data_IF_807380471964
#
_entry.id   IF_807380471964
#
_cell.length_a   1.000
_cell.length_b   1.000
_cell.length_c   1.000
_cell.angle_alpha   90.00
_cell.angle_beta   90.00
_cell.angle_gamma   90.00
#
_symmetry.space_group_name_H-M   'P 1'
#
loop_
_entity.id
_entity.type
_entity.pdbx_description
1 polymer ?
#
# COMPACT_ATOMS: atom_id res chain seq x y z
N UNK A 1 16.25 -7.77 28.99
CA UNK A 1 15.52 -6.11 28.77
C UNK A 1 15.67 -6.04 27.85
N UNK A 2 14.91 -4.76 27.15
CA UNK A 2 13.98 -3.87 26.13
C UNK A 2 15.07 -3.05 25.27
N UNK A 3 15.36 -3.45 24.37
CA UNK A 3 16.21 -2.78 23.60
C UNK A 3 15.43 -2.39 22.37
N UNK A 4 15.42 -0.98 22.29
CA UNK A 4 14.46 -0.30 21.20
C UNK A 4 14.93 0.72 20.27
N UNK A 5 14.91 0.99 18.90
CA UNK A 5 15.14 2.15 18.04
C UNK A 5 13.70 3.26 18.13
N UNK A 6 13.74 4.42 18.36
CA UNK A 6 12.70 5.18 17.39
C UNK A 6 12.70 5.31 16.16
N UNK A 7 11.32 4.94 15.78
CA UNK A 7 10.69 5.22 14.32
C UNK A 7 10.40 6.53 13.97
N UNK A 8 10.13 7.01 12.45
CA UNK A 8 9.66 8.33 11.97
C UNK A 8 8.22 9.01 12.70
N UNK A 9 7.00 8.53 13.66
CA UNK A 9 6.81 8.70 14.10
C UNK A 9 6.83 9.01 15.81
N UNK A 10 7.49 8.86 16.06
CA UNK A 10 8.46 8.98 17.30
C UNK A 10 8.86 10.07 17.76
N UNK A 11 9.71 10.44 16.40
CA UNK A 11 10.10 11.64 16.72
C UNK A 11 10.08 13.32 17.26
N UNK A 12 9.75 13.31 17.98
CA UNK A 12 9.26 14.69 18.42
C UNK A 12 10.41 15.73 19.35
N UNK A 13 9.99 16.78 19.79
CA UNK A 13 11.00 17.49 20.04
C UNK A 13 10.18 18.17 21.97
N UNK A 14 10.60 18.25 22.60
CA UNK A 14 12.50 18.61 22.99
C UNK A 14 13.07 16.93 23.18
N UNK A 15 11.59 15.88 24.25
CA UNK A 15 12.43 14.67 23.63
C UNK A 15 11.02 13.63 23.13
N UNK A 16 11.22 12.37 22.78
CA UNK A 16 10.58 11.55 22.15
C UNK A 16 10.10 10.85 23.02
N UNK A 17 9.28 9.51 22.97
CA UNK A 17 8.88 8.34 23.82
C UNK A 17 9.67 7.68 24.31
N UNK A 18 10.47 7.10 23.14
CA UNK A 18 11.80 5.98 23.36
C UNK A 18 12.58 6.57 24.18
N UNK A 19 12.85 8.07 24.09
CA UNK A 19 14.36 8.66 25.21
C UNK A 19 13.49 9.26 26.55
N UNK A 20 12.23 9.19 26.98
CA UNK A 20 11.73 8.90 27.49
C UNK A 20 11.49 8.01 28.72
N UNK A 21 10.81 7.04 28.16
CA UNK A 21 11.37 5.11 28.70
C UNK A 21 12.78 4.72 28.87
N UNK A 22 13.71 5.37 28.36
CA UNK A 22 14.95 5.11 28.49
C UNK A 22 15.58 5.86 29.84
N UNK A 23 15.50 7.09 30.01
CA UNK A 23 15.63 7.97 31.07
C UNK A 23 14.95 7.35 32.43
N UNK A 24 13.57 6.57 32.23
CA UNK A 24 13.01 6.18 33.06
C UNK A 24 13.53 4.59 33.38
N UNK A 25 14.89 4.11 33.15
CA UNK A 25 15.51 2.54 33.04
C UNK A 25 14.29 1.36 32.43
N UNK A 26 13.25 2.06 31.91
CA UNK A 26 12.38 1.32 31.13
C UNK A 26 12.80 0.06 30.13
N UNK A 27 13.31 1.10 29.38
CA UNK A 27 14.22 0.25 27.96
C UNK A 27 15.71 0.50 27.88
N UNK A 28 16.32 0.32 26.17
CA UNK A 28 17.51 0.23 26.27
C UNK A 28 17.36 1.84 24.96
N UNK A 29 17.42 2.97 24.77
CA UNK A 29 17.25 3.12 23.14
C UNK A 29 18.33 3.47 22.37
N UNK A 30 18.68 2.93 21.27
CA UNK A 30 19.84 2.69 20.96
C UNK A 30 19.44 4.60 19.68
N UNK A 31 20.60 4.67 18.91
CA UNK A 31 20.34 5.84 17.93
C UNK A 31 21.88 6.34 18.09
N UNK A 32 22.55 5.13 16.63
CA UNK A 32 23.74 5.26 16.33
C UNK A 32 25.08 4.84 17.83
N UNK A 33 24.54 3.64 18.08
CA UNK A 33 24.62 3.29 19.84
C UNK A 33 24.83 1.94 19.15
N UNK A 34 25.32 0.85 20.35
CA UNK A 34 25.34 -0.47 20.16
C UNK A 34 25.65 -0.77 21.77
N UNK A 35 24.83 -2.04 22.27
CA UNK A 35 24.40 -2.67 23.51
C UNK A 35 24.76 -3.99 23.31
N UNK A 36 25.95 -4.37 24.25
CA UNK A 36 26.23 -6.07 24.78
C UNK A 36 25.32 -6.24 26.15
N UNK A 37 24.93 -7.62 25.54
CA UNK A 37 24.20 -8.00 26.18
C UNK A 37 25.15 -9.52 26.14
N UNK A 38 25.49 -10.20 27.75
CA UNK A 38 26.32 -11.12 28.16
C UNK A 38 26.07 -11.75 29.16
N UNK A 39 25.61 -13.05 28.86
CA UNK A 39 24.77 -14.53 29.38
C UNK A 39 25.67 -15.90 29.67
N UNK A 40 24.94 -16.57 30.63
CA UNK A 40 25.67 -17.51 30.01
C UNK A 40 25.89 -18.32 28.96
N UNK A 41 25.07 -18.70 28.08
CA UNK A 41 24.96 -18.90 27.09
C UNK A 41 25.76 -18.00 25.40
N UNK A 42 26.38 -16.76 25.99
CA UNK A 42 27.44 -15.98 25.29
C UNK A 42 27.13 -14.58 25.10
N UNK A 43 27.94 -13.95 24.24
CA UNK A 43 27.50 -12.68 23.97
C UNK A 43 26.98 -12.01 22.55
N UNK A 44 25.90 -11.48 22.96
CA UNK A 44 24.76 -10.79 21.87
C UNK A 44 25.04 -9.41 21.93
N UNK A 45 25.50 -8.87 21.18
CA UNK A 45 25.31 -7.24 20.81
C UNK A 45 24.75 -6.69 19.70
N UNK A 46 24.04 -5.64 20.12
CA UNK A 46 22.73 -5.25 19.32
C UNK A 46 23.20 -3.73 19.13
N UNK A 47 23.64 -3.40 17.50
CA UNK A 47 23.63 -2.01 17.51
C UNK A 47 22.52 -1.80 16.20
N UNK A 48 22.45 -0.15 16.99
CA UNK A 48 20.56 0.20 16.54
C UNK A 48 21.16 1.47 16.21
N UNK A 49 20.29 2.13 14.63
CA UNK A 49 20.06 3.34 14.59
C UNK A 49 17.83 3.23 14.20
N UNK A 50 18.23 4.75 15.12
CA UNK A 50 16.34 5.19 14.83
C UNK A 50 16.41 5.71 12.95
N UNK A 51 15.20 5.74 13.17
CA UNK A 51 14.90 6.55 12.15
C UNK A 51 15.63 7.69 11.55
N UNK A 52 15.56 8.15 10.08
CA UNK A 52 16.75 8.89 10.44
C UNK A 52 15.67 9.40 8.68
N UNK A 53 15.67 10.73 8.20
CA UNK A 53 14.97 10.98 6.98
C UNK A 53 15.55 9.91 5.67
N UNK A 54 14.89 9.47 4.57
CA UNK A 54 15.89 8.42 4.01
C UNK A 54 16.62 8.96 3.14
N UNK A 55 16.15 10.38 2.61
CA UNK A 55 17.74 11.37 2.17
C UNK A 55 19.05 11.44 2.70
N UNK A 56 18.96 11.23 4.21
CA UNK A 56 20.32 11.34 4.88
C UNK A 56 20.58 9.94 5.62
N UNK A 57 19.76 9.03 5.26
CA UNK A 57 20.16 7.47 5.89
C UNK A 57 21.56 7.24 5.70
N UNK A 58 21.92 7.07 4.45
CA UNK A 58 22.90 6.17 4.03
C UNK A 58 23.96 7.42 4.33
N UNK A 59 24.23 8.46 4.65
CA UNK A 59 25.10 9.14 5.00
C UNK A 59 25.39 9.21 6.89
N UNK A 60 24.34 8.63 7.32
CA UNK A 60 24.14 9.04 8.67
C UNK A 60 24.89 7.36 9.45
N UNK A 61 24.84 6.05 8.01
CA UNK A 61 25.11 4.80 8.32
C UNK A 61 26.59 4.70 8.01
N UNK A 62 27.05 5.38 7.06
CA UNK A 62 28.60 5.68 6.77
C UNK A 62 29.12 6.51 7.64
N UNK A 63 28.35 7.58 8.96
CA UNK A 63 29.20 8.58 9.28
C UNK A 63 29.60 7.31 11.07
N UNK A 64 28.60 7.07 11.40
CA UNK A 64 28.05 5.77 12.30
C UNK A 64 29.59 4.62 12.27
N UNK A 65 29.05 3.83 11.52
CA UNK A 65 29.97 2.88 10.36
C UNK A 65 30.03 1.91 11.63
N UNK A 66 28.53 1.03 11.67
CA UNK A 66 28.88 0.00 12.96
C UNK A 66 29.88 -1.45 12.42
N UNK A 67 30.64 -1.79 13.04
CA UNK A 67 31.23 -2.91 12.88
C UNK A 67 30.71 -4.18 14.23
N UNK A 68 30.69 -5.77 13.32
CA UNK A 68 30.30 -6.64 14.43
C UNK A 68 31.37 -6.63 15.59
N UNK A 69 30.75 -7.39 16.69
CA UNK A 69 31.50 -7.24 17.92
C UNK A 69 32.14 -9.32 17.71
N UNK A 70 32.86 -9.30 19.14
CA UNK A 70 33.22 -10.84 18.83
C UNK A 70 31.32 -11.26 19.39
N UNK A 71 31.19 -12.15 19.25
CA UNK A 71 29.90 -12.68 19.49
C UNK A 71 28.74 -12.93 18.73
N UNK A 72 27.26 -12.82 19.01
CA UNK A 72 26.53 -13.07 18.04
C UNK A 72 25.84 -11.25 17.50
N UNK A 73 25.87 -11.26 16.31
CA UNK A 73 25.92 -9.67 15.95
C UNK A 73 24.20 -9.38 15.19
N UNK A 74 23.61 -8.51 15.75
CA UNK A 74 21.97 -7.94 15.16
C UNK A 74 22.53 -6.34 14.97
N UNK A 75 21.86 -6.04 13.21
CA UNK A 75 21.69 -4.65 12.92
C UNK A 75 20.07 -4.35 13.17
N UNK A 76 19.48 -3.67 13.55
CA UNK A 76 18.53 -3.01 13.94
C UNK A 76 18.54 -1.65 13.43
N UNK A 77 17.51 -1.59 12.25
CA UNK A 77 17.30 -0.44 11.91
C UNK A 77 16.15 0.27 11.65
N UNK A 78 15.37 1.35 11.68
CA UNK A 78 14.22 1.57 10.97
C UNK A 78 14.31 2.91 9.76
N UNK A 79 14.68 2.19 8.51
CA UNK A 79 14.53 3.09 7.20
C UNK A 79 13.44 1.91 5.89
N UNK A 80 14.08 3.05 5.05
CA UNK A 80 13.25 2.52 3.89
C UNK A 80 14.26 1.49 2.98
N UNK A 81 14.00 0.70 2.33
CA UNK A 81 15.35 -0.32 1.46
C UNK A 81 14.68 -0.32 0.47
N UNK A 82 15.35 -0.49 -0.39
CA UNK A 82 14.99 -0.77 -1.97
C UNK A 82 14.78 -2.46 -1.89
N UNK A 83 13.87 -2.80 -2.99
CA UNK A 83 13.33 -3.53 -2.93
C UNK A 83 12.46 -4.43 -2.20
N UNK A 84 12.15 -3.70 -0.57
CA UNK A 84 11.01 -3.78 0.53
C UNK A 84 9.76 -3.11 0.23
N UNK A 85 10.20 -1.86 0.03
CA UNK A 85 9.17 -0.53 -0.59
C UNK A 85 9.47 0.41 -1.33
N UNK A 86 8.57 0.74 -1.72
CA UNK A 86 7.89 1.85 -2.59
C UNK A 86 8.34 3.64 -2.13
N UNK A 87 9.84 3.38 -1.97
CA UNK A 87 9.38 5.33 -1.01
C UNK A 87 9.16 6.36 -1.96
N UNK A 88 8.59 7.54 -1.24
CA UNK A 88 8.63 8.94 -1.76
C UNK A 88 9.74 9.61 -1.85
N UNK A 89 10.87 8.76 -1.43
CA UNK A 89 12.12 9.60 -1.35
C UNK A 89 13.36 8.54 -1.49
N UNK A 90 14.81 8.32 -1.73
CA UNK A 90 15.81 7.43 -2.21
C UNK A 90 15.35 6.51 -0.79
N UNK A 91 15.34 4.73 -0.89
CA UNK A 91 16.15 4.16 0.11
C UNK A 91 17.00 3.48 -0.14
N UNK A 92 17.79 3.06 1.47
CA UNK A 92 18.90 2.86 1.28
C UNK A 92 19.35 1.04 0.23
N UNK A 93 20.10 1.51 -0.32
CA UNK A 93 20.82 0.12 -0.54
C UNK A 93 20.98 -0.71 -0.30
N UNK A 94 21.31 -1.94 -0.50
CA UNK A 94 21.35 -2.77 -0.28
C UNK A 94 23.25 -2.84 0.25
N UNK A 95 24.15 -2.59 -0.84
CA UNK A 95 25.27 -2.02 -0.93
C UNK A 95 25.61 -1.56 0.44
N UNK A 96 24.31 -0.50 0.56
CA UNK A 96 24.93 0.91 1.51
C UNK A 96 24.85 -0.16 3.14
N UNK A 97 24.29 -1.18 3.11
CA UNK A 97 24.10 -1.54 4.55
C UNK A 97 25.08 -1.84 5.36
N UNK A 98 25.90 -1.98 6.35
CA UNK A 98 26.99 -2.62 6.96
C UNK A 98 26.89 -3.60 6.55
N UNK A 99 28.44 -4.99 6.47
CA UNK A 99 28.24 -6.55 6.49
C UNK A 99 28.71 -6.83 7.64
N UNK A 100 28.72 -8.13 7.97
CA UNK A 100 29.30 -9.02 8.95
C UNK A 100 28.84 -9.12 9.74
N UNK A 101 27.09 -8.69 10.15
CA UNK A 101 26.20 -8.49 11.18
C UNK A 101 25.26 -10.25 10.95
N UNK A 102 24.97 -10.70 11.80
CA UNK A 102 24.54 -12.48 11.60
C UNK A 102 23.17 -12.15 11.57
N UNK A 103 22.38 -10.74 12.03
CA UNK A 103 20.70 -10.67 11.33
C UNK A 103 20.54 -9.55 11.46
N UNK A 104 19.49 -8.93 10.54
CA UNK A 104 19.32 -7.50 9.88
C UNK A 104 17.82 -7.72 10.83
N UNK A 105 17.50 -6.36 11.29
CA UNK A 105 15.75 -6.66 11.49
C UNK A 105 15.10 -4.94 11.59
N UNK A 106 14.47 -4.81 10.84
CA UNK A 106 14.23 -3.53 9.82
C UNK A 106 12.46 -3.28 10.47
N UNK A 107 12.64 -2.29 10.94
CA UNK A 107 11.12 -1.64 11.52
C UNK A 107 10.34 -0.66 10.86
N UNK A 108 10.77 -0.17 9.81
CA UNK A 108 9.92 0.97 8.84
C UNK A 108 9.02 0.39 7.76
N UNK A 109 9.17 -1.09 7.79
CA UNK A 109 8.05 -1.62 6.85
C UNK A 109 7.32 -2.67 7.64
N UNK A 110 5.87 -1.80 6.99
CA UNK A 110 4.84 -2.21 7.66
C UNK A 110 4.20 -3.79 7.77
N UNK A 111 4.89 -3.98 6.48
CA UNK A 111 4.54 -5.55 6.00
C UNK A 111 5.38 -6.88 6.55
N UNK A 112 4.87 -7.52 7.39
CA UNK A 112 6.03 -9.15 7.77
C UNK A 112 6.26 -9.44 6.68
N UNK A 113 7.67 -9.69 6.64
CA UNK A 113 8.67 -10.26 5.60
C UNK A 113 10.29 -11.10 5.93
N UNK A 114 10.04 -11.82 5.18
CA UNK A 114 11.31 -12.37 5.42
C UNK A 114 12.65 -11.96 4.46
N UNK A 115 13.53 -12.11 4.53
CA UNK A 115 14.89 -11.80 3.23
C UNK A 115 16.23 -12.25 3.65
N UNK A 116 17.08 -11.79 2.80
CA UNK A 116 18.89 -12.08 3.16
C UNK A 116 19.09 -10.27 2.76
N UNK A 117 20.28 -10.04 3.79
CA UNK A 117 21.02 -9.02 3.42
C UNK A 117 22.98 -9.86 3.30
N UNK A 118 23.70 -9.32 2.57
CA UNK A 118 24.94 -9.90 2.37
C UNK A 118 25.48 -11.39 3.05
N UNK A 119 24.54 -12.29 2.23
CA UNK A 119 24.07 -13.88 2.55
C UNK A 119 23.45 -14.30 4.18
N UNK A 120 22.83 -13.15 4.82
CA UNK A 120 22.57 -12.98 6.10
C UNK A 120 21.34 -12.85 6.21
N UNK A 121 20.49 -13.66 7.29
CA UNK A 121 18.99 -13.64 7.44
C UNK A 121 18.28 -11.71 7.98
N UNK A 122 17.26 -11.83 7.22
CA UNK A 122 16.95 -10.51 7.32
C UNK A 122 15.25 -10.73 7.68
N UNK A 123 15.22 -9.96 9.08
CA UNK A 123 13.58 -9.94 9.41
C UNK A 123 12.70 -8.90 9.24
N UNK A 124 11.94 -8.80 8.92
CA UNK A 124 11.01 -7.10 8.72
C UNK A 124 9.64 -8.05 9.76
N UNK A 125 10.00 -7.23 10.97
CA UNK A 125 8.08 -7.93 11.76
C UNK A 125 6.81 -7.05 11.07
N UNK A 126 6.77 -6.43 10.34
CA UNK A 126 6.08 -5.24 10.10
C UNK A 126 5.73 -4.86 11.28
N UNK A 127 4.07 -4.22 11.14
CA UNK A 127 3.68 -3.44 11.96
C UNK A 127 2.63 -4.60 12.70
N UNK A 128 2.15 -3.94 14.10
CA UNK A 128 1.48 -5.03 14.96
C UNK A 128 0.13 -4.31 15.17
N UNK A 129 -0.03 -3.58 14.20
CA UNK A 129 -1.71 -3.35 13.88
C UNK A 129 -1.28 -2.46 12.02
N UNK A 130 -2.58 -2.18 11.58
CA UNK A 130 -2.99 -1.78 9.99
C UNK A 130 -3.06 -1.08 10.01
N UNK A 131 -1.81 -0.19 9.23
CA UNK A 131 -2.50 1.44 9.16
C UNK A 131 -2.42 2.25 7.85
N UNK A 132 -2.26 0.96 6.74
CA UNK A 132 -2.58 1.82 5.48
C UNK A 132 -3.78 1.24 4.37
N UNK A 133 -4.46 0.11 5.41
CA UNK A 133 -5.99 -0.36 4.85
C UNK A 133 -5.77 -0.65 3.17
N UNK A 134 -4.64 -1.18 3.00
CA UNK A 134 -4.58 -1.50 1.49
C UNK A 134 -4.51 -3.07 1.48
N UNK A 135 -4.11 -3.86 0.25
CA UNK A 135 -3.74 -4.93 0.13
C UNK A 135 -2.90 -5.87 1.03
N UNK A 136 -2.04 -4.88 1.47
CA UNK A 136 -0.53 -5.70 1.49
C UNK A 136 -0.66 -5.59 3.06
N UNK A 137 -1.71 -4.56 3.72
CA UNK A 137 -2.55 -4.68 5.10
C UNK A 137 -2.81 -6.01 5.15
N UNK A 138 -3.33 -7.12 4.40
CA UNK A 138 -4.08 -8.29 4.62
C UNK A 138 -3.40 -9.30 5.00
N UNK A 139 -1.84 -9.47 4.97
CA UNK A 139 -0.98 -10.23 5.44
C UNK A 139 -1.30 -10.06 7.31
N UNK A 140 -1.09 -11.18 7.77
CA UNK A 140 -1.02 -11.39 9.12
C UNK A 140 -0.29 -10.74 10.00
N UNK A 141 -0.30 -10.06 10.87
CA UNK A 141 0.42 -9.90 12.09
C UNK A 141 0.78 -10.11 13.19
N UNK A 142 2.31 -9.96 13.68
CA UNK A 142 3.21 -11.14 14.29
C UNK A 142 4.22 -10.93 15.26
N UNK A 143 4.86 -11.57 15.98
CA UNK A 143 6.31 -11.37 16.13
C UNK A 143 7.25 -12.32 16.04
N UNK A 144 8.89 -11.78 15.85
CA UNK A 144 9.51 -13.29 15.33
C UNK A 144 10.18 -13.14 16.58
N UNK A 145 10.15 -14.68 16.98
CA UNK A 145 10.76 -15.31 17.86
C UNK A 145 12.07 -16.06 17.45
N UNK A 146 13.62 -15.55 17.51
CA UNK A 146 14.61 -15.50 16.64
C UNK A 146 15.69 -16.64 17.71
N UNK A 147 15.70 -17.91 17.59
CA UNK A 147 16.99 -18.54 18.53
C UNK A 147 18.51 -18.24 18.08
N UNK A 148 19.18 -17.49 18.90
CA UNK A 148 20.30 -17.52 18.75
C UNK A 148 21.14 -18.56 18.18
N UNK A 149 21.03 -19.69 18.83
CA UNK A 149 21.94 -20.65 19.11
C UNK A 149 21.69 -21.29 17.41
N UNK A 150 20.85 -21.77 17.54
CA UNK A 150 20.37 -22.35 16.07
C UNK A 150 20.45 -21.69 14.99
N UNK A 151 20.25 -20.26 15.11
CA UNK A 151 20.05 -19.25 13.79
C UNK A 151 19.06 -19.20 13.54
N UNK A 152 17.58 -19.89 13.63
CA UNK A 152 16.18 -19.77 13.41
C UNK A 152 15.20 -19.37 13.76
N UNK A 153 14.12 -18.64 12.83
CA UNK A 153 13.02 -18.01 13.44
C UNK A 153 12.18 -18.54 13.47
N UNK A 154 11.09 -18.06 15.00
CA UNK A 154 9.28 -18.23 14.29
C UNK A 154 8.84 -17.21 14.24
N UNK A 155 7.66 -17.34 13.33
CA UNK A 155 6.55 -16.04 13.54
C UNK A 155 5.36 -16.58 14.34
N UNK A 156 5.42 -15.69 15.06
CA UNK A 156 4.14 -15.86 16.10
C UNK A 156 2.85 -14.71 16.05
N UNK A 157 1.92 -15.20 15.16
CA UNK A 157 0.67 -14.37 14.89
C UNK A 157 -0.19 -13.86 16.35
N UNK A 158 -0.16 -12.74 15.89
CA UNK A 158 -0.80 -12.08 17.24
C UNK A 158 -2.49 -12.66 16.99
N UNK A 159 -2.84 -13.01 18.39
CA UNK A 159 -4.18 -13.70 18.35
C UNK A 159 -4.76 -12.74 18.10
N UNK A 160 -4.93 -11.45 18.68
CA UNK A 160 -6.24 -10.53 19.15
C UNK A 160 -6.43 -9.22 18.41
N UNK A 161 -6.19 -9.58 16.62
CA UNK A 161 -6.00 -8.59 15.87
C UNK A 161 -7.33 -8.43 15.09
N UNK A 162 -8.00 -7.16 14.87
CA UNK A 162 -9.03 -6.50 14.32
C UNK A 162 -8.71 -7.03 12.13
N UNK A 163 -9.60 -7.88 11.81
CA UNK A 163 -9.93 -8.02 10.50
C UNK A 163 -10.02 -7.14 9.95
N UNK A 164 -9.09 -6.53 8.82
CA UNK A 164 -9.74 -5.99 7.43
C UNK A 164 -9.97 -6.51 6.35
N UNK A 165 -11.13 -5.91 5.84
CA UNK A 165 -11.87 -6.37 4.91
C UNK A 165 -11.91 -5.22 3.57
N UNK A 166 -11.56 -5.55 2.91
CA UNK A 166 -11.75 -4.61 1.55
C UNK A 166 -12.67 -4.70 0.52
N UNK A 167 -13.50 -4.29 -0.07
CA UNK A 167 -14.77 -3.99 -0.51
C UNK A 167 -14.87 -3.10 -1.71
N UNK A 168 -14.46 -3.90 -2.75
CA UNK A 168 -14.57 -2.90 -4.36
C UNK A 168 -16.71 -3.15 -4.58
N UNK A 169 -16.90 -2.10 -4.72
CA UNK A 169 -18.35 -1.46 -5.36
C UNK A 169 -17.26 -1.00 -6.71
N UNK A 170 -18.54 -1.44 -8.74
CA UNK A 170 -18.06 -1.28 -9.52
C UNK A 170 -19.24 -0.90 -9.62
N UNK A 171 -19.82 0.94 -10.26
CA UNK A 171 -20.66 1.29 -10.97
C UNK A 171 -20.44 1.91 -11.79
N UNK A 172 -22.07 1.42 -13.32
CA UNK A 172 -21.56 2.62 -14.53
C UNK A 172 -22.72 2.93 -14.50
N UNK A 173 -23.28 3.98 -14.54
CA UNK A 173 -24.10 5.21 -15.10
C UNK A 173 -24.93 5.20 -13.77
N UNK A 174 -24.51 5.12 -12.48
CA UNK A 174 -25.41 4.69 -11.15
C UNK A 174 -25.70 6.03 -10.42
N UNK A 175 -27.11 5.95 -10.38
CA UNK A 175 -27.70 6.86 -8.98
C UNK A 175 -26.89 7.32 -7.81
N UNK A 176 -26.74 8.20 -7.07
CA UNK A 176 -26.38 8.11 -5.81
C UNK A 176 -27.25 7.62 -4.78
N UNK A 177 -28.57 7.34 -5.14
CA UNK A 177 -29.45 6.50 -4.34
C UNK A 177 -28.74 5.23 -4.65
N UNK A 178 -28.91 4.14 -5.67
CA UNK A 178 -28.37 3.13 -6.01
C UNK A 178 -27.09 3.03 -5.44
N UNK A 179 -26.02 3.38 -5.24
CA UNK A 179 -24.55 3.35 -4.72
C UNK A 179 -24.89 3.24 -3.16
N UNK A 180 -25.44 4.23 -2.59
CA UNK A 180 -25.98 4.45 -1.48
C UNK A 180 -26.46 2.84 -0.66
N UNK A 181 -27.81 2.42 -1.57
CA UNK A 181 -28.93 1.44 -1.10
C UNK A 181 -27.98 0.01 -1.38
N UNK A 182 -26.81 -0.18 -2.09
CA UNK A 182 -26.12 -1.47 -2.30
C UNK A 182 -25.22 -1.36 -1.64
N UNK A 183 -24.42 -0.07 -0.99
CA UNK A 183 -23.44 -0.26 0.40
C UNK A 183 -24.63 -0.61 1.30
N UNK A 184 -25.57 -0.17 1.67
CA UNK A 184 -26.09 -0.29 2.63
C UNK A 184 -26.61 -1.75 3.25
N UNK A 185 -27.23 -2.41 1.97
CA UNK A 185 -27.69 -3.85 1.83
C UNK A 185 -26.71 -4.71 1.72
N UNK A 186 -25.29 -4.51 1.80
CA UNK A 186 -24.33 -5.21 1.74
C UNK A 186 -23.56 -4.86 3.36
N UNK A 187 -23.77 -4.01 4.23
CA UNK A 187 -23.25 -3.13 5.12
C UNK A 187 -24.31 -4.07 6.55
N UNK A 188 -25.65 -4.24 6.17
CA UNK A 188 -26.83 -4.57 6.51
C UNK A 188 -26.78 -6.48 6.65
N UNK A 189 -26.29 -6.97 5.67
CA UNK A 189 -26.14 -8.10 5.66
C UNK A 189 -25.03 -8.73 6.06
N UNK A 190 -24.13 -7.69 6.19
CA UNK A 190 -22.46 -8.21 6.92
C UNK A 190 -22.51 -9.14 8.46
N UNK A 191 -21.69 -9.78 8.08
CA UNK A 191 -22.14 -10.79 9.79
C UNK A 191 -21.14 -10.39 10.72
N UNK A 192 -21.53 -9.38 11.56
CA UNK A 192 -20.74 -8.99 12.36
C UNK A 192 -20.93 -9.80 13.42
N UNK A 193 -21.57 -10.29 13.47
CA UNK A 193 -21.15 -11.25 14.91
C UNK A 193 -20.12 -12.03 14.81
N UNK A 194 -19.34 -12.66 13.81
CA UNK A 194 -18.42 -13.47 13.63
C UNK A 194 -17.05 -13.14 14.26
N UNK A 195 -17.07 -11.49 14.37
CA UNK A 195 -15.52 -10.76 14.48
C UNK A 195 -15.72 -10.50 16.51
N UNK A 196 -14.79 -10.67 17.34
CA UNK A 196 -14.65 -11.05 18.31
C UNK A 196 -14.28 -9.60 18.93
N UNK A 197 -13.66 -8.90 17.43
CA UNK A 197 -12.72 -7.50 17.23
C UNK A 197 -13.96 -7.15 16.41
N UNK A 198 -15.12 -5.55 15.99
CA UNK A 198 -15.43 -5.11 15.39
C UNK A 198 -14.50 -4.94 14.04
N UNK A 199 -14.70 -5.41 12.72
CA UNK A 199 -13.82 -5.40 11.42
C UNK A 199 -13.44 -4.03 11.10
N UNK A 200 -12.48 -3.92 10.52
CA UNK A 200 -12.04 -2.59 9.81
C UNK A 200 -12.24 -2.79 8.08
N UNK A 201 -13.64 -2.08 7.93
CA UNK A 201 -14.67 -2.17 6.59
C UNK A 201 -13.87 -1.49 5.94
N UNK A 202 -12.83 -1.38 4.56
CA UNK A 202 -12.54 -0.37 3.81
C UNK A 202 -13.48 -0.90 2.59
N UNK A 203 -14.63 0.26 2.41
CA UNK A 203 -15.47 0.34 0.84
C UNK A 203 -14.69 1.37 -0.27
N UNK A 204 -14.65 0.34 -1.56
CA UNK A 204 -13.86 1.46 -2.46
C UNK A 204 -15.56 1.02 -3.64
N UNK A 205 -15.59 3.04 -3.62
CA UNK A 205 -16.25 2.63 -4.54
C UNK A 205 -15.84 3.35 -6.15
N UNK A 206 -16.31 2.76 -6.94
CA UNK A 206 -15.44 2.99 -8.28
C UNK A 206 -16.18 2.77 -9.53
N UNK A 207 -16.35 3.69 -10.51
CA UNK A 207 -16.31 3.80 -12.04
C UNK A 207 -17.43 5.20 -12.07
N UNK A 208 -18.44 5.05 -12.36
CA UNK A 208 -19.24 5.71 -12.80
C UNK A 208 -20.68 6.32 -12.22
N UNK A 209 -20.72 8.32 -12.18
CA UNK A 209 -21.87 8.58 -12.14
C UNK A 209 -22.60 8.65 -13.28
N UNK A 210 -24.16 8.65 -13.43
CA UNK A 210 -25.05 9.05 -14.08
C UNK A 210 -25.24 10.62 -14.19
N UNK A 211 -25.47 11.47 -14.94
CA UNK A 211 -25.40 12.44 -15.78
C UNK A 211 -25.76 13.13 -14.88
N UNK A 212 -25.43 14.26 -14.17
CA UNK A 212 -25.99 15.93 -13.37
C UNK A 212 -26.14 14.85 -11.59
N UNK A 213 -25.75 13.85 -11.73
CA UNK A 213 -25.36 13.28 -10.26
C UNK A 213 -23.99 14.13 -9.75
N UNK A 214 -23.56 14.54 -8.58
CA UNK A 214 -22.41 14.37 -8.03
C UNK A 214 -21.73 13.83 -6.98
N UNK A 215 -20.46 13.68 -6.83
CA UNK A 215 -20.54 13.01 -6.00
C UNK A 215 -20.15 13.47 -4.15
N UNK A 216 -20.24 14.81 -4.39
CA UNK A 216 -20.51 15.46 -2.67
C UNK A 216 -22.21 15.31 -2.40
N UNK A 217 -22.73 14.57 -3.13
CA UNK A 217 -24.33 13.92 -2.85
C UNK A 217 -24.20 12.82 -2.01
N UNK A 218 -23.09 11.66 -1.99
CA UNK A 218 -23.08 10.51 -1.31
C UNK A 218 -22.89 11.13 -0.09
N UNK A 219 -24.07 10.35 0.38
CA UNK A 219 -23.74 11.21 2.02
C UNK A 219 -23.14 9.75 2.86
N UNK A 220 -21.59 9.76 2.79
CA UNK A 220 -20.52 8.17 2.77
C UNK A 220 -20.91 8.41 4.54
N UNK A 221 -20.81 9.90 5.04
CA UNK A 221 -20.57 10.00 6.27
C UNK A 221 -21.74 9.61 7.53
N UNK A 222 -23.45 9.83 7.06
CA UNK A 222 -24.41 8.99 7.10
C UNK A 222 -24.41 7.53 7.31
N UNK A 223 -24.06 6.85 6.74
CA UNK A 223 -24.02 5.64 6.10
C UNK A 223 -22.72 5.21 7.38
N UNK A 224 -21.30 5.85 7.52
CA UNK A 224 -20.94 5.06 8.80
C UNK A 224 -21.36 5.67 9.69
N UNK A 225 -21.87 6.58 10.05
CA UNK A 225 -22.78 6.38 11.20
C UNK A 225 -24.06 5.84 11.90
N UNK A 226 -24.59 5.30 11.01
CA UNK A 226 -25.38 4.15 10.88
C UNK A 226 -25.22 2.86 11.49
N UNK A 227 -23.89 2.50 11.34
CA UNK A 227 -23.09 1.46 11.91
C UNK A 227 -21.90 1.71 13.10
N UNK A 228 -22.30 2.79 13.36
CA UNK A 228 -21.19 2.78 14.21
C UNK A 228 -21.66 1.93 15.44
N UNK A 229 -20.32 1.65 16.13
CA UNK A 229 -20.13 0.57 17.32
C UNK A 229 -19.95 -0.93 16.91
N UNK A 230 -20.83 -1.44 15.78
CA UNK A 230 -20.31 -2.51 15.44
C UNK A 230 -19.35 -3.19 14.26
N UNK A 231 -18.00 -2.06 13.65
CA UNK A 231 -16.57 -1.75 13.36
C UNK A 231 -16.35 -0.84 12.79
N UNK A 232 -14.89 -0.09 12.21
CA UNK A 232 -14.75 1.28 11.82
C UNK A 232 -14.72 0.96 10.46
N UNK A 233 -15.28 1.67 9.43
CA UNK A 233 -15.92 1.73 8.22
C UNK A 233 -15.11 3.09 7.90
N UNK A 234 -14.56 2.67 6.46
CA UNK A 234 -13.79 3.58 5.71
C UNK A 234 -14.08 3.53 4.41
N UNK A 235 -14.39 4.75 3.80
CA UNK A 235 -14.18 5.16 2.51
C UNK A 235 -13.56 5.61 1.59
N UNK A 236 -13.47 5.01 0.36
CA UNK A 236 -13.01 5.59 -1.31
C UNK A 236 -13.70 5.42 -2.19
N UNK A 237 -13.94 7.05 -2.26
CA UNK A 237 -14.93 7.62 -3.52
C UNK A 237 -13.96 7.68 -4.74
N UNK A 238 -14.16 7.13 -5.93
CA UNK A 238 -12.56 7.12 -7.11
C UNK A 238 -13.99 6.99 -8.09
N UNK A 239 -15.48 7.31 -8.44
CA UNK A 239 -16.22 7.38 -9.09
C UNK A 239 -15.84 8.92 -9.95
N UNK A 240 -16.23 8.88 -11.53
CA UNK A 240 -16.21 9.93 -12.19
C UNK A 240 -17.76 9.99 -13.02
N UNK A 241 -17.65 11.46 -13.23
CA UNK A 241 -18.64 12.21 -14.12
C UNK A 241 -18.22 11.91 -15.60
N UNK A 242 -19.33 11.36 -16.09
CA UNK A 242 -18.98 11.76 -17.58
C UNK A 242 -18.03 12.57 -18.40
N UNK A 243 -18.84 13.91 -17.81
CA UNK A 243 -18.40 14.83 -18.40
C UNK A 243 -16.91 15.53 -18.03
N UNK A 244 -16.27 14.90 -16.58
CA UNK A 244 -14.85 15.25 -15.81
C UNK A 244 -14.04 14.60 -16.61
N UNK A 245 -14.63 13.30 -16.93
CA UNK A 245 -13.55 12.47 -17.94
C UNK A 245 -13.38 13.12 -19.33
N UNK A 246 -14.62 13.69 -19.85
CA UNK A 246 -14.54 14.29 -21.22
C UNK A 246 -13.97 15.38 -21.35
N UNK A 247 -13.47 15.84 -19.81
CA UNK A 247 -12.89 17.44 -19.58
C UNK A 247 -11.49 17.13 -19.49
N UNK A 248 -11.29 16.13 -19.21
CA UNK A 248 -10.07 15.43 -19.03
C UNK A 248 -9.15 14.96 -20.02
N UNK A 249 -9.96 14.49 -20.85
CA UNK A 249 -9.08 14.07 -22.10
C UNK A 249 -9.52 15.41 -22.97
N UNK A 250 -9.79 16.58 -23.13
CA UNK A 250 -10.17 17.81 -23.52
C UNK A 250 -8.36 18.32 -23.21
N UNK A 251 -8.15 18.54 -21.60
CA UNK A 251 -7.37 19.21 -21.41
C UNK A 251 -5.67 18.41 -21.54
N UNK A 252 -5.63 16.70 -21.79
CA UNK A 252 -4.37 16.26 -22.07
C UNK A 252 -4.44 16.32 -23.82
N UNK A 253 -5.18 16.41 -24.40
CA UNK A 253 -4.85 16.91 -25.96
C UNK A 253 -4.78 18.50 -25.25
N UNK A 254 -5.01 19.32 -25.22
CA UNK A 254 -4.41 20.57 -25.29
C UNK A 254 -3.09 21.11 -24.78
N UNK A 255 -2.51 20.04 -23.76
CA UNK A 255 -1.16 19.89 -23.03
C UNK A 255 -0.09 19.54 -24.40
N UNK A 256 -1.02 18.41 -25.50
CA UNK A 256 0.15 17.76 -26.38
C UNK A 256 -0.05 15.90 -25.67
N UNK A 257 -0.06 15.84 -24.58
CA UNK A 257 -0.04 14.55 -24.06
C UNK A 257 -0.72 13.24 -25.02
N UNK A 258 -1.80 13.47 -25.59
CA UNK A 258 -2.29 12.79 -26.62
C UNK A 258 -2.31 13.62 -28.02
N UNK A 259 -1.66 12.77 -29.07
CA UNK A 259 -2.29 13.17 -30.68
C UNK A 259 -3.75 13.15 -30.93
N UNK A 260 -3.96 13.62 -31.78
CA UNK A 260 -5.66 13.54 -32.27
C UNK A 260 -6.26 12.17 -32.32
N UNK A 261 -5.36 11.58 -32.89
CA UNK A 261 -5.21 9.70 -33.10
C UNK A 261 -5.40 9.24 -31.83
N UNK A 262 -4.47 9.69 -30.59
CA UNK A 262 -4.76 8.48 -29.21
C UNK A 262 -6.09 9.18 -28.83
N UNK A 263 -6.40 10.19 -28.95
CA UNK A 263 -7.60 11.05 -28.37
C UNK A 263 -9.05 9.99 -29.18
N UNK A 264 -9.05 10.05 -30.40
CA UNK A 264 -10.15 9.34 -31.16
C UNK A 264 -9.92 8.02 -30.41
N UNK A 265 -9.16 7.35 -30.98
CA UNK A 265 -8.62 5.69 -30.55
C UNK A 265 -9.46 6.09 -29.18
N UNK A 266 -9.09 6.59 -27.96
CA UNK A 266 -9.56 6.35 -26.59
C UNK A 266 -11.25 6.60 -26.68
N UNK A 267 -11.64 7.25 -27.42
CA UNK A 267 -12.82 7.60 -27.17
C UNK A 267 -13.94 6.23 -28.20
N UNK A 268 -13.10 5.58 -29.04
CA UNK A 268 -13.70 4.35 -29.45
C UNK A 268 -13.34 3.47 -28.71
N UNK A 269 -12.20 3.51 -28.05
CA UNK A 269 -12.33 2.00 -27.02
C UNK A 269 -13.06 2.05 -26.32
N UNK A 270 -13.76 3.41 -25.58
CA UNK A 270 -14.39 3.86 -24.75
C UNK A 270 -15.97 3.38 -24.88
N UNK A 271 -16.74 3.66 -26.05
CA UNK A 271 -17.78 3.58 -26.83
C UNK A 271 -18.42 2.19 -26.99
N UNK A 272 -16.99 1.64 -27.94
CA UNK A 272 -17.11 0.04 -28.39
C UNK A 272 -16.64 -0.90 -27.86
N UNK A 273 -15.34 -0.44 -26.56
CA UNK A 273 -14.66 -1.66 -26.42
C UNK A 273 -15.00 -2.69 -25.10
N UNK A 274 -15.96 -2.69 -24.35
CA UNK A 274 -16.50 -3.24 -23.72
C UNK A 274 -18.09 -4.52 -24.47
N UNK A 275 -18.61 -3.62 -25.41
CA UNK A 275 -19.56 -4.09 -25.86
C UNK A 275 -19.46 -5.11 -26.97
N UNK A 276 -18.52 -4.91 -27.90
CA UNK A 276 -18.70 -5.78 -29.12
C UNK A 276 -17.37 -6.42 -29.07
N UNK A 277 -16.87 -7.45 -29.54
CA UNK A 277 -15.82 -8.31 -29.99
C UNK A 277 -14.57 -7.69 -30.97
N UNK A 278 -14.84 -6.69 -31.21
CA UNK A 278 -14.19 -5.56 -32.46
C UNK A 278 -12.93 -5.06 -31.49
N UNK A 279 -11.94 -4.98 -32.39
CA UNK A 279 -10.75 -4.58 -32.06
C UNK A 279 -11.05 -2.60 -32.67
N UNK A 280 -11.15 -1.95 -31.34
CA UNK A 280 -11.22 -0.13 -31.34
C UNK A 280 -10.27 0.40 -32.40
N UNK A 281 -8.93 -0.15 -32.55
CA UNK A 281 -8.22 0.09 -33.79
C UNK A 281 -8.37 -0.05 -35.12
N UNK A 282 -9.08 -1.46 -35.09
CA UNK A 282 -9.67 -1.62 -36.41
C UNK A 282 -10.69 -0.70 -37.00
N UNK A 283 -11.66 -0.43 -36.38
CA UNK A 283 -12.86 0.82 -36.43
C UNK A 283 -12.08 1.55 -36.51
N UNK A 284 -10.87 2.26 -36.03
CA UNK A 284 -10.19 3.51 -36.34
C UNK A 284 -9.22 3.71 -37.50
N UNK A 285 -8.66 2.56 -37.88
CA UNK A 285 -8.55 2.14 -39.19
C UNK A 285 -9.34 2.54 -40.58
N UNK A 286 -10.44 1.81 -40.09
CA UNK A 286 -11.05 2.37 -41.45
C UNK A 286 -12.01 3.55 -41.67
N UNK A 287 -11.60 4.30 -40.41
CA UNK A 287 -12.41 5.28 -40.53
C UNK A 287 -11.33 6.65 -40.94
N UNK A 288 -10.24 6.24 -41.02
CA UNK A 288 -8.84 6.52 -41.09
C UNK A 288 -8.50 6.40 -42.35
N UNK A 289 -9.16 5.32 -43.43
CA UNK A 289 -8.71 5.17 -44.91
C UNK A 289 -9.40 5.90 -45.61
N UNK A 290 -8.59 6.44 -46.79
CA UNK A 290 -8.92 7.41 -47.67
C UNK A 290 -9.69 6.73 -48.68
N UNK A 291 -11.15 6.23 -48.18
CA UNK A 291 -12.01 5.48 -49.45
C UNK A 291 -13.24 6.86 -49.12
N UNK A 292 -13.73 6.27 -50.39
CA UNK A 292 -15.41 7.04 -50.58
C UNK A 292 -16.35 6.72 -49.17
N UNK A 293 -16.93 7.87 -48.56
CA UNK A 293 -17.75 7.45 -47.44
C UNK A 293 -18.34 6.57 -47.89
N UNK A 294 -19.14 6.34 -48.39
CA UNK A 294 -20.24 4.69 -48.80
C UNK A 294 -19.30 3.55 -48.56
N UNK A 295 -18.36 3.50 -49.01
CA UNK A 295 -17.39 2.14 -49.07
C UNK A 295 -16.85 1.70 -47.36
N UNK A 296 -16.62 3.21 -46.80
CA UNK A 296 -16.00 3.15 -45.14
C UNK A 296 -17.49 2.63 -44.94
N UNK A 297 -18.37 3.38 -44.70
CA UNK A 297 -20.00 3.00 -44.20
C UNK A 297 -20.10 1.51 -44.36
N UNK A 298 -19.78 0.75 -45.43
CA UNK A 298 -20.09 -0.75 -45.81
C UNK A 298 -19.18 -1.53 -45.22
N UNK A 299 -18.01 -1.01 -44.97
CA UNK A 299 -16.80 -1.41 -44.43
C UNK A 299 -17.12 -1.38 -42.78
N UNK A 300 -17.64 -0.68 -42.57
CA UNK A 300 -18.16 -0.57 -40.89
C UNK A 300 -18.94 -1.75 -40.67
N UNK A 301 -19.89 -1.86 -41.24
CA UNK A 301 -20.94 -2.16 -41.29
C UNK A 301 -20.58 -3.95 -41.65
N UNK A 302 -19.81 -4.06 -42.29
CA UNK A 302 -19.40 -5.70 -42.16
C UNK A 302 -18.42 -6.15 -40.72
N UNK A 303 -17.40 -4.98 -40.45
CA UNK A 303 -17.28 -5.52 -39.74
C UNK A 303 -17.60 -5.32 -37.89
N UNK A 304 -19.07 -4.69 -38.08
CA UNK A 304 -19.75 -4.66 -36.71
C UNK A 304 -20.85 -5.98 -37.41
N UNK A 305 -21.09 -6.49 -38.20
CA UNK A 305 -21.89 -7.22 -38.50
C UNK A 305 -21.63 -9.21 -37.95
N UNK A 306 -20.50 -9.34 -38.51
CA UNK A 306 -19.01 -10.32 -38.58
C UNK A 306 -18.69 -10.38 -37.20
N UNK A 307 -18.99 -9.40 -36.18
CA UNK A 307 -18.34 -9.57 -35.02
C UNK A 307 -20.16 -9.74 -33.79
N UNK A 308 -20.88 -10.11 -34.46
CA UNK A 308 -22.06 -10.18 -33.66
C UNK A 308 -22.38 -11.56 -33.39
N UNK A 309 -21.20 -12.21 -32.34
CA UNK A 309 -21.55 -13.08 -31.45
C UNK A 309 -21.43 -13.62 -30.65
#
# INVERSE_FOLDING_TARGET
PVVAIHGNHEIRRPINPIEALHKSSLLINLHGESVVLEGSDGKLTIHGMGFVPDKYAAKALSSWSPSPEEGFNVLMLHQSVLGYVYPNERPLEIGEIPKGFDLYVFGHIHTPNRGEIHGKPLLIPGSTVRTQLSKSDLKERGIFLFDVEKGVDFFVKLRRQRTLIIKDFHFKDATVREIEKEVREFLNEFPWENYELGPLIRIRILGELKDGERKSDLDLKAISEEFKGKGIISFSNRLTSKFMRRLGRIRMARRGFLSVKELALSIIEEEFGEMHSISPREIFQVLESDLPDEDVLERLRRLLLDNRS
#
